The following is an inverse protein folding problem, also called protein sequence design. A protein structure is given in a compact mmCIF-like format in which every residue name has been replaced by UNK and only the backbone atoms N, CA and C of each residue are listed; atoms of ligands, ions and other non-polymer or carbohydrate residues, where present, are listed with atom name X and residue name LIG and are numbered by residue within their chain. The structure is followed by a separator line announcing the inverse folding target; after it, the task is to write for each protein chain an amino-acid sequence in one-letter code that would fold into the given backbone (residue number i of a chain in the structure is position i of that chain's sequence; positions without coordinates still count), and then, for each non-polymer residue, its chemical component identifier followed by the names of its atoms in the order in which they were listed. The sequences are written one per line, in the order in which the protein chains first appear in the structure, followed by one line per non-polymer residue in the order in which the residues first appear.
data_IF_084200572805
#
_entry.id   IF_084200572805
#
_cell.length_a   1.000
_cell.length_b   1.000
_cell.length_c   1.000
_cell.angle_alpha   90.00
_cell.angle_beta   90.00
_cell.angle_gamma   90.00
#
_symmetry.space_group_name_H-M   'P 1'
#
loop_
_entity.id
_entity.type
_entity.pdbx_description
1 polymer ?
#
# COMPACT_ATOMS: atom_id res chain seq x y z
N UNK A 1 26.09 -63.71 -56.67
CA UNK A 1 26.72 -62.77 -55.64
C UNK A 1 26.10 -61.72 -55.72
N UNK A 2 24.80 -61.56 -54.87
CA UNK A 2 23.66 -60.26 -55.03
C UNK A 2 24.51 -60.09 -53.64
N UNK A 3 24.78 -58.42 -53.25
CA UNK A 3 24.48 -57.93 -52.13
C UNK A 3 23.19 -57.06 -52.03
N UNK A 4 22.62 -57.58 -51.02
CA UNK A 4 21.24 -56.84 -50.23
C UNK A 4 22.04 -55.83 -49.40
N UNK A 5 21.48 -54.39 -50.00
CA UNK A 5 21.99 -52.93 -49.02
C UNK A 5 20.66 -52.94 -48.27
N UNK A 6 21.22 -53.19 -47.09
CA UNK A 6 20.08 -52.62 -45.95
C UNK A 6 19.49 -51.06 -45.98
N UNK A 7 19.06 -50.83 -45.67
CA UNK A 7 18.20 -49.30 -45.36
C UNK A 7 17.91 -48.93 -43.76
N UNK A 8 18.61 -48.27 -42.92
CA UNK A 8 18.15 -48.37 -41.46
C UNK A 8 17.80 -46.74 -41.85
N UNK A 9 16.15 -46.90 -41.67
CA UNK A 9 15.11 -45.99 -40.91
C UNK A 9 15.62 -45.49 -39.69
N UNK A 10 16.08 -45.02 -39.60
CA UNK A 10 15.85 -43.55 -38.14
C UNK A 10 14.77 -42.49 -38.10
N UNK A 11 13.96 -43.04 -37.27
CA UNK A 11 12.41 -42.60 -36.93
C UNK A 11 13.03 -41.48 -35.77
N UNK A 12 13.23 -40.29 -36.18
CA UNK A 12 13.23 -39.15 -34.69
C UNK A 12 12.09 -38.91 -34.21
N UNK A 13 12.11 -39.31 -33.07
CA UNK A 13 10.80 -38.84 -32.38
C UNK A 13 11.18 -37.42 -31.94
N UNK A 14 10.83 -36.48 -32.15
CA UNK A 14 10.33 -35.19 -32.05
C UNK A 14 9.56 -35.21 -30.15
N UNK A 15 10.10 -35.34 -29.24
CA UNK A 15 8.74 -34.48 -27.69
C UNK A 15 8.42 -33.23 -27.99
N UNK A 16 7.85 -32.70 -28.18
CA UNK A 16 6.93 -31.63 -28.16
C UNK A 16 7.07 -31.82 -26.35
N UNK A 17 7.81 -31.06 -25.88
CA UNK A 17 6.86 -30.49 -24.22
C UNK A 17 6.30 -29.08 -24.24
N UNK A 18 5.29 -29.63 -23.41
CA UNK A 18 4.12 -28.19 -22.98
C UNK A 18 5.29 -27.03 -22.76
N UNK A 19 5.28 -26.06 -23.62
CA UNK A 19 5.51 -25.03 -22.62
C UNK A 19 4.53 -24.42 -21.68
N UNK A 20 4.64 -24.71 -20.21
CA UNK A 20 4.13 -24.89 -19.04
C UNK A 20 4.53 -23.27 -19.01
N UNK A 21 3.52 -22.23 -19.30
CA UNK A 21 3.06 -20.40 -19.29
C UNK A 21 2.42 -20.87 -17.72
N UNK A 22 3.66 -20.83 -17.02
CA UNK A 22 3.70 -19.65 -16.16
C UNK A 22 2.54 -18.63 -15.69
N UNK A 23 1.17 -18.47 -16.24
CA UNK A 23 0.62 -17.10 -16.36
C UNK A 23 1.12 -16.43 -14.88
N UNK A 24 2.16 -15.62 -14.64
CA UNK A 24 2.45 -14.37 -13.99
C UNK A 24 1.20 -13.94 -14.03
N UNK A 25 0.65 -13.71 -12.98
CA UNK A 25 -0.45 -12.16 -12.60
C UNK A 25 0.67 -11.34 -12.93
N UNK A 26 -0.20 -10.51 -14.14
CA UNK A 26 0.31 -9.13 -15.11
C UNK A 26 0.53 -8.69 -13.73
N UNK A 27 1.15 -7.90 -12.75
CA UNK A 27 0.75 -6.97 -11.79
C UNK A 27 0.72 -5.65 -12.95
N UNK A 28 -0.08 -5.06 -12.37
CA UNK A 28 -0.36 -3.66 -13.26
C UNK A 28 0.47 -2.67 -13.11
N UNK A 29 1.27 -2.35 -14.27
CA UNK A 29 2.19 -1.11 -14.20
C UNK A 29 1.80 0.20 -13.59
N UNK A 30 2.54 0.50 -12.63
CA UNK A 30 2.36 1.87 -12.30
C UNK A 30 1.93 3.30 -13.29
N UNK A 31 0.90 3.88 -13.50
CA UNK A 31 0.51 4.83 -14.56
C UNK A 31 1.44 6.69 -14.06
N UNK A 32 1.01 7.16 -15.04
CA UNK A 32 1.27 8.62 -15.25
C UNK A 32 -0.09 9.22 -14.83
N UNK A 33 0.10 10.17 -13.73
CA UNK A 33 -1.31 10.95 -13.43
C UNK A 33 -1.17 12.35 -13.90
N UNK A 34 -1.99 12.65 -14.94
CA UNK A 34 -1.83 13.71 -16.02
C UNK A 34 -2.68 14.88 -14.63
N UNK A 35 -1.39 15.95 -15.10
CA UNK A 35 -1.87 16.90 -14.30
C UNK A 35 -1.25 16.48 -12.45
N UNK A 36 -0.10 16.01 -12.43
CA UNK A 36 0.39 15.28 -11.35
C UNK A 36 0.70 16.54 -10.32
N UNK A 37 1.15 15.79 -8.85
CA UNK A 37 2.21 16.85 -7.60
C UNK A 37 1.16 16.47 -7.07
N UNK A 38 1.58 17.45 -5.93
CA UNK A 38 0.95 17.63 -4.50
C UNK A 38 0.44 19.78 -5.09
N UNK A 39 -0.63 19.68 -4.63
CA UNK A 39 -1.47 21.05 -4.55
C UNK A 39 -1.31 21.71 -3.10
N UNK A 40 -1.63 20.59 -2.36
CA UNK A 40 -1.88 21.11 -1.16
C UNK A 40 -1.08 21.75 -0.14
N UNK A 41 -1.37 23.28 0.21
CA UNK A 41 0.01 23.91 0.86
C UNK A 41 0.10 23.02 1.93
N UNK A 42 1.60 22.89 2.32
CA UNK A 42 2.19 22.73 3.90
C UNK A 42 2.55 20.90 3.58
N UNK A 43 1.53 19.98 2.04
CA UNK A 43 2.19 18.69 2.17
C UNK A 43 3.54 18.56 1.18
N UNK A 44 3.30 17.21 1.76
CA UNK A 44 5.00 17.18 0.66
C UNK A 44 4.54 15.28 0.59
N UNK A 45 5.36 14.58 -0.26
CA UNK A 45 5.11 13.23 -0.24
C UNK A 45 6.63 12.56 -1.04
N UNK A 46 6.25 11.03 -1.39
CA UNK A 46 7.25 10.44 -2.19
C UNK A 46 6.46 8.99 -2.24
N UNK A 47 7.19 8.63 -3.41
CA UNK A 47 7.08 7.18 -4.13
C UNK A 47 7.78 6.63 -3.66
N UNK A 48 7.16 5.36 -3.50
CA UNK A 48 8.28 3.86 -2.81
C UNK A 48 9.45 3.66 -4.05
N UNK A 49 10.27 3.19 -3.21
CA UNK A 49 11.44 3.26 -3.74
C UNK A 49 12.15 2.44 -5.36
N UNK A 50 11.48 1.51 -5.23
CA UNK A 50 11.08 0.71 -6.82
C UNK A 50 10.54 1.52 -7.77
N UNK A 51 9.47 1.94 -7.62
CA UNK A 51 9.25 3.50 -8.61
C UNK A 51 10.33 4.24 -8.62
N UNK A 52 10.86 4.98 -7.65
CA UNK A 52 12.07 5.83 -7.80
C UNK A 52 12.82 5.30 -8.53
N UNK A 53 13.33 4.34 -8.45
CA UNK A 53 14.57 3.48 -9.51
C UNK A 53 14.02 3.23 -10.90
N UNK A 54 12.70 3.23 -11.15
CA UNK A 54 11.74 2.84 -12.35
C UNK A 54 11.79 4.28 -12.83
N UNK A 55 12.21 5.66 -12.18
CA UNK A 55 12.15 6.89 -12.93
C UNK A 55 10.79 7.85 -12.77
N UNK A 56 9.97 6.79 -11.88
CA UNK A 56 8.89 7.68 -11.17
C UNK A 56 9.22 8.48 -10.28
N UNK A 57 8.26 9.55 -10.02
CA UNK A 57 8.22 10.47 -9.05
C UNK A 57 6.91 11.04 -8.55
N UNK A 58 7.05 11.84 -7.29
CA UNK A 58 5.60 12.36 -6.86
C UNK A 58 4.45 13.32 -7.81
N UNK A 59 5.23 13.70 -8.73
CA UNK A 59 4.40 13.86 -10.02
C UNK A 59 3.53 13.09 -11.15
N UNK A 60 3.77 11.72 -10.87
CA UNK A 60 2.59 10.75 -11.56
C UNK A 60 2.14 10.54 -10.66
N UNK A 61 2.05 11.02 -9.63
CA UNK A 61 0.58 10.91 -8.35
C UNK A 61 0.14 12.33 -8.87
N UNK A 62 -1.40 12.38 -7.76
CA UNK A 62 -1.72 13.98 -7.75
C UNK A 62 -2.63 14.05 -6.38
N UNK A 63 -2.15 15.22 -5.58
CA UNK A 63 -2.97 15.57 -4.53
C UNK A 63 -3.52 16.82 -4.52
N UNK A 64 -4.96 16.67 -4.47
CA UNK A 64 -5.73 18.35 -4.13
C UNK A 64 -6.31 18.28 -2.71
N UNK A 65 -7.32 18.96 -2.61
CA UNK A 65 -7.90 19.07 -1.78
C UNK A 65 -8.89 19.72 -2.32
N UNK A 66 -10.31 19.78 -1.76
CA UNK A 66 -11.78 20.10 -2.42
C UNK A 66 -12.65 20.23 -0.69
N UNK A 67 -12.88 21.45 -0.48
CA UNK A 67 -13.20 21.24 1.38
C UNK A 67 -12.31 21.34 1.97
N UNK A 68 -13.07 20.25 3.05
CA UNK A 68 -11.72 19.33 4.09
C UNK A 68 -11.42 18.36 3.49
N UNK A 69 -11.33 17.63 2.51
CA UNK A 69 -11.41 16.78 2.12
C UNK A 69 -10.53 16.36 0.89
N UNK A 70 -8.99 15.40 1.06
CA UNK A 70 -7.95 15.31 0.22
C UNK A 70 -8.55 14.45 -0.92
N UNK A 71 -8.22 15.08 -1.93
CA UNK A 71 -8.31 13.59 -3.21
C UNK A 71 -7.31 13.53 -3.58
N UNK A 72 -7.01 11.81 -3.74
CA UNK A 72 -5.69 11.29 -4.04
C UNK A 72 -5.95 10.52 -5.71
N UNK A 73 -5.09 10.57 -6.42
CA UNK A 73 -4.85 9.94 -7.61
C UNK A 73 -3.09 9.10 -7.64
N UNK A 74 -3.73 7.83 -7.37
CA UNK A 74 -1.76 7.40 -7.53
C UNK A 74 -1.72 6.78 -9.13
N UNK A 75 -0.11 7.17 -9.48
CA UNK A 75 0.42 5.83 -10.52
C UNK A 75 1.21 4.58 -9.94
N UNK A 76 2.01 5.65 -9.41
CA UNK A 76 3.21 4.42 -8.52
C UNK A 76 2.51 4.81 -6.97
N UNK A 77 2.44 3.54 -5.83
CA UNK A 77 2.50 3.24 -4.81
C UNK A 77 3.00 4.78 -4.33
N UNK A 78 2.30 5.94 -3.24
CA UNK A 78 2.75 6.54 -2.71
C UNK A 78 2.43 6.95 -0.81
N UNK A 79 3.24 7.39 -0.23
CA UNK A 79 3.09 8.40 1.01
C UNK A 79 2.88 9.89 0.52
N UNK A 80 2.06 10.30 1.62
CA UNK A 80 1.61 12.15 1.90
C UNK A 80 1.59 12.52 2.99
N UNK A 81 2.50 13.27 3.86
CA UNK A 81 2.04 13.86 4.68
C UNK A 81 2.82 15.32 4.72
N UNK A 82 1.95 16.06 5.84
CA UNK A 82 2.53 17.57 6.29
C UNK A 82 3.39 17.40 7.38
N UNK A 83 4.46 18.39 7.35
CA UNK A 83 5.84 17.58 8.39
C UNK A 83 5.38 18.26 9.42
N UNK A 84 4.58 19.19 9.38
CA UNK A 84 3.63 20.12 10.68
C UNK A 84 2.79 18.59 11.72
N UNK A 85 2.29 17.95 11.17
CA UNK A 85 2.00 16.47 11.08
C UNK A 85 2.55 15.37 12.26
N UNK A 86 2.51 16.10 13.35
CA UNK A 86 3.37 14.89 14.41
C UNK A 86 2.50 13.96 15.65
N UNK A 87 2.89 13.26 16.12
CA UNK A 87 2.27 12.65 17.27
C UNK A 87 3.26 11.84 17.97
N UNK A 88 3.03 12.46 18.86
CA UNK A 88 4.23 11.49 19.98
C UNK A 88 3.27 10.96 21.37
N UNK A 89 3.59 9.85 22.41
CA UNK A 89 3.39 9.33 23.85
C UNK A 89 2.08 8.18 23.45
N UNK A 90 0.97 8.32 23.95
CA UNK A 90 -0.18 7.65 23.20
C UNK A 90 -0.89 9.08 22.58
N UNK A 91 -1.39 8.53 21.78
CA UNK A 91 -2.29 8.81 20.52
C UNK A 91 -2.79 8.14 19.47
N UNK A 92 -4.31 8.35 18.99
CA UNK A 92 -4.91 8.05 17.95
C UNK A 92 -4.65 8.90 17.05
N UNK A 93 -4.54 8.68 15.78
CA UNK A 93 -4.63 9.06 14.70
C UNK A 93 -5.86 7.80 13.48
N UNK A 94 -6.34 9.21 13.09
CA UNK A 94 -7.96 8.48 12.24
C UNK A 94 -8.04 9.49 10.89
N UNK A 95 -8.54 8.70 9.97
CA UNK A 95 -9.42 9.13 8.85
C UNK A 95 -10.46 8.28 7.93
N UNK A 96 -11.19 9.20 7.57
CA UNK A 96 -12.12 8.44 7.00
C UNK A 96 -11.64 8.35 5.19
N UNK A 97 -11.80 7.36 4.58
CA UNK A 97 -11.19 6.78 3.46
C UNK A 97 -12.59 6.67 2.07
N UNK A 98 -12.32 6.91 1.08
CA UNK A 98 -13.90 6.49 0.59
C UNK A 98 -13.05 6.52 -0.89
N UNK A 99 -12.97 5.09 -1.26
CA UNK A 99 -12.96 4.57 -3.08
C UNK A 99 -14.29 4.30 -3.97
N UNK A 100 -14.64 6.08 -4.31
CA UNK A 100 -15.66 6.37 -5.22
C UNK A 100 -16.07 5.12 -6.02
N UNK A 101 -14.75 4.87 -6.73
CA UNK A 101 -15.13 3.11 -8.01
C UNK A 101 -13.75 2.68 -7.45
N UNK A 102 -14.47 1.80 -7.01
CA UNK A 102 -13.11 0.55 -6.71
C UNK A 102 -12.73 0.22 -7.38
N UNK A 103 -11.47 -0.41 -7.78
CA UNK A 103 -11.11 -0.53 -8.61
C UNK A 103 -10.85 -0.01 -10.08
N UNK A 104 -11.37 1.47 -10.39
CA UNK A 104 -11.31 1.98 -11.33
C UNK A 104 -9.99 2.47 -11.94
N UNK A 105 -8.89 1.91 -11.16
CA UNK A 105 -7.92 2.28 -11.78
C UNK A 105 -6.54 0.93 -11.77
N UNK A 106 -7.79 -0.08 -11.26
CA UNK A 106 -6.80 -1.21 -11.36
C UNK A 106 -7.46 -2.66 -11.73
N UNK A 107 -6.71 -3.59 -11.99
CA UNK A 107 -7.26 -4.67 -12.13
C UNK A 107 -7.87 -5.78 -10.93
N UNK A 108 -7.01 -5.31 -10.03
CA UNK A 108 -7.19 -6.31 -8.56
C UNK A 108 -7.35 -5.50 -7.32
N UNK A 109 -7.52 -5.22 -5.88
CA UNK A 109 -7.92 -4.86 -5.23
C UNK A 109 -6.58 -4.26 -4.84
N UNK A 110 -6.47 -2.75 -4.42
CA UNK A 110 -4.73 -1.77 -3.79
C UNK A 110 -5.41 -1.81 -2.49
N UNK A 111 -4.48 -1.65 -1.65
CA UNK A 111 -4.94 -0.96 -0.06
C UNK A 111 -4.31 0.57 0.06
N UNK A 112 -5.57 0.91 0.94
CA UNK A 112 -5.00 2.85 1.31
C UNK A 112 -5.30 2.63 2.80
N UNK A 113 -4.50 3.92 3.31
CA UNK A 113 -4.52 3.51 4.76
C UNK A 113 -4.07 5.24 5.16
N UNK A 114 -3.63 4.56 6.62
CA UNK A 114 -2.95 5.73 7.81
C UNK A 114 -1.39 5.22 7.84
N UNK A 115 -0.23 6.26 7.81
CA UNK A 115 0.65 5.61 8.44
C UNK A 115 1.35 6.78 9.82
N UNK A 116 1.94 6.07 11.08
CA UNK A 116 2.51 6.84 11.94
C UNK A 116 4.28 6.58 11.82
N UNK A 117 4.64 7.37 12.81
CA UNK A 117 6.10 7.29 13.25
C UNK A 117 6.92 7.13 12.34
N UNK A 118 6.61 8.14 11.13
CA UNK A 118 7.51 8.66 10.69
C UNK A 118 8.72 9.11 10.63
N UNK A 119 9.88 8.95 10.32
CA UNK A 119 11.07 9.46 10.54
C UNK A 119 12.29 9.46 8.78
N UNK A 120 12.94 10.62 9.04
CA UNK A 120 13.29 10.26 7.76
C UNK A 120 12.71 10.35 6.68
N UNK A 121 11.49 10.79 6.54
CA UNK A 121 10.54 10.61 5.44
C UNK A 121 11.30 11.60 4.30
N UNK A 122 11.20 10.92 2.89
CA UNK A 122 11.78 11.40 1.80
C UNK A 122 13.19 11.24 1.67
N UNK A 123 14.08 10.22 2.29
CA UNK A 123 15.08 9.87 2.24
C UNK A 123 15.59 8.53 2.18
N UNK A 124 16.28 7.83 1.71
CA UNK A 124 16.73 6.57 2.11
C UNK A 124 16.81 5.72 3.15
N UNK A 125 16.91 6.64 4.04
CA UNK A 125 16.82 5.73 5.71
C UNK A 125 15.31 6.00 6.23
N UNK A 126 14.27 6.44 5.49
CA UNK A 126 12.87 6.42 6.20
C UNK A 126 11.84 5.18 6.90
N UNK A 127 11.77 5.16 7.76
CA UNK A 127 10.94 4.48 8.61
C UNK A 127 9.27 4.65 9.11
N UNK A 128 8.59 4.13 8.54
CA UNK A 128 7.10 4.28 9.54
C UNK A 128 5.97 2.97 9.28
N UNK A 129 5.14 2.59 10.09
CA UNK A 129 4.10 1.93 10.41
C UNK A 129 3.15 2.71 9.54
N UNK A 130 2.38 1.14 9.07
CA UNK A 130 1.19 1.86 8.19
C UNK A 130 0.10 0.66 8.19
N UNK A 131 -1.17 1.08 8.77
CA UNK A 131 -2.18 0.30 8.47
C UNK A 131 -3.25 0.67 6.92
N UNK A 132 -3.70 -0.45 6.31
CA UNK A 132 -4.14 0.05 5.15
C UNK A 132 -5.55 -1.18 4.69
N UNK A 133 -6.32 -0.49 4.54
CA UNK A 133 -7.53 -2.08 3.94
C UNK A 133 -7.95 -1.82 2.44
N UNK A 134 -8.51 -3.05 1.97
CA UNK A 134 -8.28 -2.98 0.43
C UNK A 134 -9.83 -2.89 0.61
N UNK A 135 -10.73 -2.71 -0.47
CA UNK A 135 -12.12 -2.54 -1.09
C UNK A 135 -12.55 -4.01 -1.25
N UNK A 136 -12.07 -5.19 -0.96
CA UNK A 136 -12.30 -6.50 -0.66
C UNK A 136 -12.69 -7.75 0.44
N UNK A 137 -12.63 -6.47 1.80
CA UNK A 137 -12.84 -6.89 2.90
C UNK A 137 -11.11 -7.38 3.42
N UNK A 138 -10.37 -7.53 2.63
CA UNK A 138 -9.06 -7.61 3.48
C UNK A 138 -8.17 -6.14 4.26
N UNK A 139 -7.25 -6.61 5.16
CA UNK A 139 -6.47 -5.57 5.63
C UNK A 139 -4.88 -5.71 5.53
N UNK A 140 -4.16 -5.07 5.71
CA UNK A 140 -2.45 -4.99 5.83
C UNK A 140 -2.09 -4.15 7.25
N UNK A 141 -1.13 -4.52 7.43
CA UNK A 141 -0.28 -3.85 8.42
C UNK A 141 1.57 -3.98 8.14
N UNK A 142 1.91 -3.04 7.67
CA UNK A 142 3.36 -3.15 7.57
C UNK A 142 4.31 -2.04 7.33
N UNK A 143 5.19 -1.81 7.51
CA UNK A 143 6.27 -0.52 7.47
C UNK A 143 7.75 -1.01 6.77
N UNK A 144 8.14 0.56 6.75
CA UNK A 144 9.14 0.47 6.02
C UNK A 144 9.82 1.04 7.34
N UNK A 145 11.37 0.40 7.02
CA UNK A 145 12.93 0.96 7.85
C UNK A 145 14.22 0.53 7.17
N UNK A 146 15.19 0.18 7.29
CA UNK A 146 16.04 -0.20 6.55
C UNK A 146 15.79 -1.20 5.52
N UNK A 147 14.54 -2.00 5.64
CA UNK A 147 14.17 -3.02 4.70
C UNK A 147 12.77 -3.09 5.15
N UNK A 148 11.31 -3.21 3.96
CA UNK A 148 10.38 -3.41 4.44
C UNK A 148 9.97 -4.39 4.90
N UNK A 149 9.28 -4.10 5.96
CA UNK A 149 8.61 -5.21 6.93
C UNK A 149 7.03 -5.41 7.22
N UNK A 150 6.78 -6.68 7.40
CA UNK A 150 4.97 -7.16 7.31
C UNK A 150 4.56 -7.46 8.76
N UNK A 151 3.83 -6.87 9.30
CA UNK A 151 3.35 -7.51 10.31
C UNK A 151 1.76 -8.40 10.16
N UNK A 152 1.57 -9.01 9.51
CA UNK A 152 0.20 -9.58 8.73
C UNK A 152 0.21 -10.10 7.93
N UNK A 153 1.30 -10.08 7.09
CA UNK A 153 1.66 -11.25 5.72
C UNK A 153 1.21 -10.29 4.38
N UNK A 154 0.54 -11.26 3.72
CA UNK A 154 0.12 -10.62 2.44
C UNK A 154 -1.55 -9.93 2.45
N UNK A 155 -1.70 -9.75 3.92
CA UNK A 155 -3.75 -9.17 4.37
C UNK A 155 -4.09 -10.47 4.68
N UNK A 156 -4.79 -10.11 5.45
CA UNK A 156 -5.68 -10.51 5.82
C UNK A 156 -7.68 -9.99 5.72
N UNK A 157 -8.25 -11.66 5.78
CA UNK A 157 -9.42 -11.23 5.69
C UNK A 157 -10.41 -10.79 7.41
N UNK A 158 -10.84 -9.90 7.20
CA UNK A 158 -11.96 -9.04 8.38
C UNK A 158 -13.40 -9.01 8.02
N UNK A 159 -14.01 -9.05 9.09
CA UNK A 159 -15.84 -8.93 9.00
C UNK A 159 -15.82 -6.99 9.11
N UNK A 160 -14.51 -6.54 9.98
CA UNK A 160 -15.17 -5.44 9.93
C UNK A 160 -14.47 -4.65 8.39
N UNK A 161 -13.72 -5.15 8.07
CA UNK A 161 -13.45 -4.27 6.64
C UNK A 161 -14.67 -4.03 5.81
N UNK A 162 -15.30 -3.04 5.21
CA UNK A 162 -16.33 -2.89 4.30
C UNK A 162 -15.65 -3.49 2.98
N UNK A 163 -16.48 -4.17 2.19
CA UNK A 163 -16.46 -4.55 0.90
C UNK A 163 -17.43 -3.88 -0.07
N UNK A 164 -16.41 -3.40 -0.80
CA UNK A 164 -17.63 -2.75 -2.20
C UNK A 164 -18.28 -4.08 -2.78
N UNK A 165 -19.95 -3.87 -3.21
CA UNK A 165 -20.18 -4.50 -3.65
C UNK A 165 -20.08 -5.03 -5.33
N UNK A 166 -18.74 -4.78 -5.61
CA UNK A 166 -18.42 -5.11 -7.29
C UNK A 166 -17.61 -4.22 -7.49
N UNK A 167 -16.81 -4.35 -8.56
CA UNK A 167 -15.76 -3.25 -9.19
C UNK A 167 -16.92 -2.02 -10.05
N UNK A 168 -16.41 -0.83 -10.05
CA UNK A 168 -17.39 0.25 -10.28
C UNK A 168 -17.94 0.48 -8.74
N UNK A 169 -17.90 -0.20 -7.78
CA UNK A 169 -18.96 0.65 -6.92
C UNK A 169 -18.36 1.20 -5.70
N UNK A 170 -18.64 2.12 -4.78
CA UNK A 170 -17.98 2.65 -3.90
C UNK A 170 -17.83 1.93 -2.55
N UNK A 171 -16.59 2.33 -1.72
CA UNK A 171 -16.67 1.48 -0.65
C UNK A 171 -15.69 2.81 0.82
N UNK A 172 -16.14 2.50 1.55
CA UNK A 172 -15.70 3.52 2.55
C UNK A 172 -15.04 3.02 3.68
N UNK A 173 -14.15 3.44 4.29
CA UNK A 173 -13.12 2.62 5.82
C UNK A 173 -12.75 4.01 6.77
N UNK A 174 -13.55 3.24 7.48
CA UNK A 174 -12.51 4.73 8.89
C UNK A 174 -11.75 4.01 9.67
N UNK A 175 -10.60 4.21 9.05
CA UNK A 175 -8.97 3.89 9.52
C UNK A 175 -8.46 4.33 10.54
N UNK A 176 -8.03 3.72 11.66
CA UNK A 176 -7.39 4.60 13.06
C UNK A 176 -6.24 3.77 13.18
N UNK A 177 -4.88 4.18 13.47
CA UNK A 177 -4.05 3.58 13.81
C UNK A 177 -3.44 4.36 15.50
N UNK A 178 -3.27 3.73 16.79
CA UNK A 178 -3.19 4.02 17.74
C UNK A 178 -2.05 3.53 18.40
N UNK A 179 -1.29 4.49 19.34
CA UNK A 179 -0.56 4.09 20.44
C UNK A 179 -1.21 4.05 21.30
N UNK A 180 -1.25 2.81 22.71
CA UNK A 180 -1.39 3.01 23.84
C UNK A 180 -0.41 2.11 24.89
N UNK A 181 0.01 3.26 25.85
CA UNK A 181 0.87 2.13 26.43
C UNK A 181 1.96 1.15 25.66
N UNK A 182 2.25 0.43 25.37
CA UNK A 182 2.67 -0.63 24.86
C UNK A 182 2.51 -1.36 23.70
N UNK A 183 1.24 -1.27 23.33
CA UNK A 183 0.70 -1.53 22.09
C UNK A 183 0.13 -0.44 21.57
N UNK A 184 0.31 -0.80 19.55
CA UNK A 184 0.27 -0.34 18.69
C UNK A 184 -0.91 -0.95 18.01
N UNK A 185 -1.96 -0.55 17.95
CA UNK A 185 -3.50 -1.19 17.79
C UNK A 185 -3.73 -0.62 16.02
N UNK A 186 -3.98 -1.04 15.37
CA UNK A 186 -4.82 -0.91 14.36
C UNK A 186 -6.25 -1.00 14.45
N UNK A 187 -7.04 -0.42 14.09
CA UNK A 187 -8.63 -0.16 14.21
C UNK A 187 -9.22 0.00 12.56
N UNK A 188 -10.35 -0.91 12.17
CA UNK A 188 -10.71 -0.35 11.25
C UNK A 188 -12.81 -0.39 11.03
N UNK A 189 -13.20 0.31 10.81
CA UNK A 189 -14.89 0.71 10.77
C UNK A 189 -14.91 0.64 12.31
N UNK A 190 -13.99 0.89 13.62
CA UNK A 190 -14.29 1.01 15.41
C UNK A 190 -14.34 -0.48 15.47
N UNK A 191 -13.33 -1.08 14.97
CA UNK A 191 -13.22 -2.71 15.45
C UNK A 191 -11.42 -2.62 15.86
N UNK A 192 -10.74 -3.17 16.33
CA UNK A 192 -9.11 -3.57 16.26
C UNK A 192 -9.08 -4.76 15.66
N UNK A 193 -8.60 -4.00 14.36
CA UNK A 193 -8.53 -5.33 13.70
C UNK A 193 -6.61 -6.32 13.69
N UNK A 194 -5.90 -5.71 14.55
CA UNK A 194 -4.33 -5.58 15.02
C UNK A 194 -4.14 -5.10 16.13
N UNK A 195 -3.51 -5.71 16.86
CA UNK A 195 -2.40 -5.31 18.07
C UNK A 195 -1.14 -6.05 18.45
N UNK A 196 -0.24 -5.05 18.42
CA UNK A 196 1.24 -5.53 18.30
C UNK A 196 1.77 -4.72 19.48
N UNK A 197 2.72 -5.20 20.59
CA UNK A 197 3.78 -5.54 21.38
C UNK A 197 4.73 -4.18 20.34
N UNK A 198 4.63 -2.74 20.74
CA UNK A 198 5.45 -1.52 20.66
C UNK A 198 7.24 -2.09 20.76
N UNK A 199 7.20 -3.09 21.28
CA UNK A 199 8.88 -3.65 21.59
C UNK A 199 9.42 -4.39 19.71
N UNK A 200 7.78 -5.17 19.74
CA UNK A 200 8.03 -5.59 18.18
C UNK A 200 8.52 -5.02 17.35
N UNK A 201 7.88 -3.59 17.07
CA UNK A 201 8.01 -2.56 16.36
C UNK A 201 9.18 -1.59 16.24
N UNK A 202 9.44 -1.51 17.22
CA UNK A 202 10.59 -0.81 17.70
C UNK A 202 11.55 -1.32 17.88
N UNK A 203 12.42 -1.62 16.98
CA UNK A 203 13.49 -3.02 17.25
C UNK A 203 14.32 -2.42 15.75
N UNK A 204 15.75 -2.96 15.97
CA UNK A 204 16.50 -2.94 14.87
C UNK A 204 16.24 -3.33 13.30
N UNK A 205 16.28 -2.64 12.54
CA UNK A 205 15.81 -3.27 11.41
C UNK A 205 14.28 -2.94 11.12
N UNK A 206 13.47 -2.37 11.47
CA UNK A 206 12.09 -1.19 11.49
C UNK A 206 12.19 -0.11 12.32
N UNK A 207 11.13 0.33 13.39
CA UNK A 207 11.17 1.82 13.41
C UNK A 207 11.79 2.16 14.54
N UNK A 208 12.38 3.11 14.48
CA UNK A 208 13.07 4.15 15.25
C UNK A 208 12.23 4.26 16.42
N UNK A 209 11.02 4.58 16.32
CA UNK A 209 10.61 5.28 17.53
C UNK A 209 8.99 4.84 17.04
N UNK A 210 7.56 4.92 18.23
CA UNK A 210 5.89 4.76 17.88
C UNK A 210 6.04 6.40 17.73
N UNK A 211 6.84 7.34 18.21
CA UNK A 211 6.51 8.84 17.40
C UNK A 211 7.13 9.23 16.33
N UNK A 212 6.37 10.52 16.26
CA UNK A 212 6.80 11.12 14.55
C UNK A 212 5.89 11.91 13.88
N UNK A 213 5.87 11.62 12.29
CA UNK A 213 5.20 12.11 11.35
C UNK A 213 4.07 11.28 10.75
N UNK A 214 2.67 11.66 11.24
CA UNK A 214 1.61 10.38 10.65
C UNK A 214 1.31 11.48 9.26
N UNK A 215 0.67 10.67 8.14
CA UNK A 215 0.26 11.35 7.26
C UNK A 215 -0.52 9.77 6.33
N UNK A 216 -1.06 9.90 4.99
CA UNK A 216 -1.58 8.84 4.29
C UNK A 216 -0.93 7.89 3.51
N UNK A 217 -0.83 6.81 3.04
CA UNK A 217 -0.99 5.99 1.99
C UNK A 217 -1.45 5.50 1.03
N UNK A 218 -1.27 5.31 0.07
CA UNK A 218 -2.31 4.96 -0.95
C UNK A 218 -1.09 4.17 -2.03
N UNK A 219 -1.75 2.68 -2.21
CA UNK A 219 -1.04 1.71 -3.25
C UNK A 219 -1.14 2.29 -5.00
N UNK A 220 -0.39 1.87 -5.73
CA UNK A 220 -0.71 1.76 -7.08
C UNK A 220 -1.72 2.01 -8.03
N UNK A 221 -1.75 2.89 -8.72
CA UNK A 221 -2.81 2.53 -9.48
C UNK A 221 -4.33 3.17 -8.56
N UNK A 222 -4.88 3.64 -7.77
CA UNK A 222 -5.72 4.00 -6.76
C UNK A 222 -6.10 5.60 -6.86
N UNK A 223 -7.32 5.29 -6.59
CA UNK A 223 -8.02 6.83 -6.85
C UNK A 223 -9.29 7.02 -5.35
N UNK A 224 -8.79 7.77 -4.33
CA UNK A 224 -9.73 7.97 -3.63
C UNK A 224 -9.78 9.29 -2.46
N UNK A 225 -10.39 9.19 -1.67
CA UNK A 225 -10.91 10.82 -1.00
C UNK A 225 -10.36 10.12 0.62
N UNK A 226 -9.88 11.59 1.30
CA UNK A 226 -9.53 11.16 2.61
C UNK A 226 -10.08 12.13 3.45
N UNK A 227 -11.19 12.14 4.35
CA UNK A 227 -11.83 13.23 5.37
C UNK A 227 -11.26 12.91 6.52
N UNK A 228 -11.55 14.23 7.06
CA UNK A 228 -11.30 13.83 8.51
C UNK A 228 -9.71 13.43 9.64
N UNK A 229 -8.89 13.65 8.65
CA UNK A 229 -7.92 13.19 8.77
C UNK A 229 -7.15 13.76 10.15
N UNK A 230 -7.18 13.33 11.20
CA UNK A 230 -6.40 14.07 13.01
C UNK A 230 -6.00 13.11 13.64
N UNK A 231 -5.40 13.52 14.33
CA UNK A 231 -4.88 13.13 15.79
C UNK A 231 -5.49 13.56 17.11
N UNK A 232 -5.47 12.54 17.87
CA UNK A 232 -6.11 12.60 19.18
C UNK A 232 -5.38 12.49 20.52
N UNK A 233 -5.24 12.99 21.72
CA UNK A 233 -4.72 12.35 22.60
C UNK A 233 -5.42 11.45 23.89
N UNK A 234 -5.67 10.87 24.57
CA UNK A 234 -6.73 10.20 24.98
C UNK A 234 -6.91 11.68 26.11
#
# INVERSE_FOLDING_TARGET
MRLIRGFIFSTAIVILLPNLVLAQGQMDSARSVAGGGISVPGWVGEVDAGAQQAGQTIKDTKLTKEGNTLQVTTGPAAAFWNPANTAAGNYTVSATFTEAKYMNLNSHPHPYGIFIAGHDLGTGEHSELYCAAYGDGRFIVRGFGPEPFQMNGHGEMNAAVHKAAGAGEPVEQKIALSVKGDHVECAINGVVVASYEKAALVVAGKLKSTDGVYGIRFAHNTEGTVADLKMTKP
#
